data_IF_308639477225
#
_entry.id   IF_308639477225
#
_cell.length_a   1.000
_cell.length_b   1.000
_cell.length_c   1.000
_cell.angle_alpha   90.00
_cell.angle_beta   90.00
_cell.angle_gamma   90.00
#
_symmetry.space_group_name_H-M   'P 1'
#
loop_
_entity.id
_entity.type
_entity.pdbx_description
1 polymer ?
#
# COMPACT_ATOMS: atom_id res chain seq x y z
N UNK A 1 1.35 6.09 -20.23
CA UNK A 1 1.65 5.75 -19.21
C UNK A 1 0.74 4.42 -19.30
N UNK A 2 1.50 3.56 -18.36
CA UNK A 2 0.89 1.85 -18.13
C UNK A 2 1.02 2.07 -16.42
N UNK A 3 -0.49 1.05 -17.16
CA UNK A 3 -0.10 0.42 -15.04
C UNK A 3 0.09 -0.19 -14.64
N UNK A 4 0.41 0.14 -13.31
CA UNK A 4 1.80 -0.02 -12.65
C UNK A 4 1.55 -0.88 -11.21
N UNK A 5 1.21 -2.67 -11.00
CA UNK A 5 0.84 -3.00 -9.49
C UNK A 5 2.29 -2.49 -8.71
N UNK A 6 1.91 -1.52 -7.36
CA UNK A 6 3.16 -1.68 -6.91
C UNK A 6 2.56 -2.31 -5.12
N UNK A 7 3.71 -2.76 -4.51
CA UNK A 7 3.23 -3.49 -3.36
C UNK A 7 4.48 -2.49 -2.32
N UNK A 8 4.15 -1.86 -1.47
CA UNK A 8 4.87 -0.72 -0.30
C UNK A 8 5.36 -1.93 0.99
N UNK A 9 6.57 -2.23 1.13
CA UNK A 9 6.61 -2.67 2.30
C UNK A 9 7.39 -2.22 3.42
N UNK A 10 6.90 -2.23 4.79
CA UNK A 10 7.80 -1.80 5.92
C UNK A 10 7.83 -2.63 7.30
N UNK A 11 9.01 -2.30 7.04
CA UNK A 11 9.13 -3.38 8.79
C UNK A 11 8.49 -2.29 9.97
N UNK A 12 7.92 -2.67 10.83
CA UNK A 12 7.54 -1.78 11.93
C UNK A 12 8.13 -3.15 13.24
N UNK A 13 8.10 -2.02 14.72
CA UNK A 13 7.77 -3.02 15.63
C UNK A 13 7.54 -4.35 16.22
N UNK A 14 6.48 -4.45 15.71
CA UNK A 14 5.08 -5.53 15.96
C UNK A 14 5.06 -6.35 14.79
N UNK A 15 5.65 -6.08 13.55
CA UNK A 15 4.59 -6.57 12.67
C UNK A 15 5.45 -6.21 11.18
N UNK A 16 4.83 -6.46 10.03
CA UNK A 16 4.98 -6.25 8.99
C UNK A 16 4.03 -5.44 8.09
N UNK A 17 4.03 -4.09 7.11
CA UNK A 17 2.88 -3.84 6.68
C UNK A 17 2.74 -4.23 5.21
N UNK A 18 2.27 -4.00 4.60
CA UNK A 18 2.28 -4.09 2.87
C UNK A 18 0.95 -2.99 2.62
N UNK A 19 1.39 -2.28 1.64
CA UNK A 19 0.31 -1.52 1.00
C UNK A 19 0.32 -1.79 -0.96
N UNK A 20 -0.51 -2.56 -1.58
CA UNK A 20 -0.68 -2.94 -2.87
C UNK A 20 -1.77 -2.15 -3.08
N UNK A 21 -1.19 -1.38 -4.27
CA UNK A 21 -1.74 -0.37 -5.39
C UNK A 21 -1.58 -0.64 -6.51
N UNK A 22 -2.56 -0.29 -7.54
CA UNK A 22 -2.26 0.20 -8.94
C UNK A 22 -2.31 1.64 -9.09
N UNK A 23 -1.14 2.04 -9.66
CA UNK A 23 -0.93 3.60 -10.34
C UNK A 23 -1.06 3.18 -11.71
N UNK A 24 -1.15 4.69 -12.71
CA UNK A 24 -0.49 5.04 -13.80
C UNK A 24 0.34 6.23 -13.52
N UNK A 25 1.37 5.27 -14.42
CA UNK A 25 3.05 6.12 -14.49
C UNK A 25 3.86 5.57 -16.09
N UNK A 26 4.96 6.05 -15.73
CA UNK A 26 5.42 6.16 -16.65
C UNK A 26 7.22 5.65 -16.92
N UNK A 27 7.24 5.52 -15.42
CA UNK A 27 8.22 5.00 -14.51
C UNK A 27 8.28 4.13 -13.86
N UNK A 28 9.02 3.26 -12.89
CA UNK A 28 9.43 2.59 -11.72
C UNK A 28 9.24 3.51 -10.98
N UNK A 29 10.16 4.56 -10.97
CA UNK A 29 10.25 5.71 -9.61
C UNK A 29 8.98 6.48 -9.94
N UNK A 30 8.21 6.82 -10.65
CA UNK A 30 7.33 7.69 -10.55
C UNK A 30 5.97 6.72 -10.13
N UNK A 31 6.33 5.52 -10.35
CA UNK A 31 4.78 4.45 -10.06
C UNK A 31 4.75 4.42 -7.99
N UNK A 32 6.10 4.52 -7.56
CA UNK A 32 6.83 4.16 -6.53
C UNK A 32 6.07 5.79 -5.19
N UNK A 33 6.65 6.71 -6.29
CA UNK A 33 6.04 8.12 -5.59
C UNK A 33 4.83 8.33 -5.30
N UNK A 34 3.83 7.66 -6.80
CA UNK A 34 2.32 7.88 -7.14
C UNK A 34 1.83 6.73 -6.07
N UNK A 35 2.50 5.84 -5.54
CA UNK A 35 1.92 5.05 -4.77
C UNK A 35 1.74 5.75 -3.21
N UNK A 36 3.46 5.82 -3.03
CA UNK A 36 3.37 6.68 -1.80
C UNK A 36 2.13 8.10 -1.38
N UNK A 37 2.31 8.65 -2.27
CA UNK A 37 1.35 9.74 -2.34
C UNK A 37 -0.03 9.45 -2.06
N UNK A 38 -0.41 8.14 -2.92
CA UNK A 38 -1.97 7.46 -2.81
C UNK A 38 -1.98 7.02 -1.61
N UNK A 39 -0.85 6.07 -1.02
CA UNK A 39 -1.14 5.66 0.88
C UNK A 39 -0.92 6.86 1.64
N UNK A 40 -0.59 8.22 1.64
CA UNK A 40 -1.13 9.07 2.23
C UNK A 40 -2.45 9.79 2.42
N UNK A 41 -2.70 9.85 1.53
CA UNK A 41 -3.71 10.35 1.22
C UNK A 41 -5.23 9.40 1.92
N UNK A 42 -4.82 8.10 1.73
CA UNK A 42 -5.81 7.06 2.38
C UNK A 42 -5.64 7.36 3.46
N UNK A 43 -4.68 7.60 4.27
CA UNK A 43 -4.18 7.33 5.80
C UNK A 43 -5.29 8.94 6.36
N UNK A 44 -5.02 9.69 5.61
CA UNK A 44 -6.31 11.06 6.14
C UNK A 44 -7.47 10.72 6.56
N UNK A 45 -8.29 9.26 5.77
CA UNK A 45 -9.28 8.62 6.43
C UNK A 45 -9.32 7.26 6.86
N UNK A 46 -8.46 7.14 7.71
CA UNK A 46 -7.82 6.16 8.28
C UNK A 46 -9.07 5.34 9.33
N UNK A 47 -9.44 6.32 9.78
CA UNK A 47 -10.36 5.74 11.13
C UNK A 47 -11.84 5.57 10.38
N UNK A 48 -12.06 5.44 8.74
CA UNK A 48 -13.20 4.64 7.90
C UNK A 48 -12.75 3.43 7.46
N UNK A 49 -11.31 2.79 7.85
CA UNK A 49 -10.40 1.61 7.31
C UNK A 49 -11.33 0.51 7.93
N UNK A 50 -11.92 -0.73 6.95
CA UNK A 50 -12.48 -1.90 7.58
C UNK A 50 -11.58 -3.11 7.40
N UNK A 51 -11.09 -3.94 8.06
CA UNK A 51 -10.98 -4.97 7.56
C UNK A 51 -11.76 -6.22 7.43
N UNK A 52 -11.81 -5.85 5.76
CA UNK A 52 -12.45 -7.00 4.90
C UNK A 52 -12.29 -8.63 4.70
N UNK A 53 -11.11 -9.13 5.30
CA UNK A 53 -10.52 -10.08 4.55
C UNK A 53 -9.09 -10.18 6.28
N UNK A 54 -9.32 -11.62 6.75
CA UNK A 54 -7.96 -11.84 6.85
C UNK A 54 -7.84 -12.99 7.78
N UNK A 55 -6.46 -13.64 7.47
CA UNK A 55 -5.72 -15.21 7.63
C UNK A 55 -5.65 -15.17 9.09
N UNK A 56 -5.54 -16.43 9.69
CA UNK A 56 -4.96 -16.81 10.89
C UNK A 56 -4.42 -18.04 11.40
N UNK A 57 -3.25 -18.18 10.83
CA UNK A 57 -2.61 -19.29 10.71
C UNK A 57 -1.42 -19.82 12.16
N UNK A 58 -1.93 -21.28 12.95
CA UNK A 58 -1.08 -21.28 14.23
C UNK A 58 0.14 -21.61 13.99
N UNK A 59 0.96 -20.74 14.70
CA UNK A 59 2.53 -20.89 14.49
C UNK A 59 3.23 -21.97 15.76
#
# INVERSE_FOLDING_TARGET
MAKLKVTLQAKLNRGTFYWVTTVDASSEEEAVVAAENLFLAEMEKANEWEFDDYNVEDT
#
